data_IF_166975666603
#
_entry.id   IF_166975666603
#
_cell.length_a   1.000
_cell.length_b   1.000
_cell.length_c   1.000
_cell.angle_alpha   90.00
_cell.angle_beta   90.00
_cell.angle_gamma   90.00
#
_symmetry.space_group_name_H-M   'P 1'
#
loop_
_entity.id
_entity.type
_entity.pdbx_description
1 polymer ?
#
# COMPACT_ATOMS: atom_id res chain seq x y z
N UNK A 1 -0.74 -0.65 5.97
CA UNK A 1 -0.82 -0.82 7.90
C UNK A 1 0.91 -1.88 7.66
N UNK A 2 1.02 -2.36 8.52
CA UNK A 2 2.03 -3.43 8.80
C UNK A 2 1.60 -4.62 8.79
N UNK A 3 1.96 -5.11 8.60
CA UNK A 3 0.78 -7.04 8.79
C UNK A 3 2.17 -8.23 8.51
N UNK A 4 2.24 -9.26 9.07
CA UNK A 4 2.78 -10.61 9.36
C UNK A 4 4.23 -9.66 8.49
N UNK A 5 5.08 -8.90 9.47
CA UNK A 5 6.28 -8.41 8.74
C UNK A 5 6.29 -7.69 7.13
N UNK A 6 4.81 -7.59 6.35
CA UNK A 6 5.10 -6.91 5.53
C UNK A 6 4.11 -5.60 5.55
N UNK A 7 4.46 -5.07 4.55
CA UNK A 7 3.72 -3.10 4.17
C UNK A 7 2.25 -3.42 2.98
N UNK A 8 1.33 -2.94 3.85
CA UNK A 8 -0.07 -3.16 2.87
C UNK A 8 -0.19 -1.97 2.73
N UNK A 9 -1.02 -1.99 1.36
CA UNK A 9 -1.63 -1.06 0.96
C UNK A 9 -2.87 -1.56 0.25
N UNK A 10 -3.76 -0.19 -0.13
CA UNK A 10 -5.28 -1.01 -0.76
C UNK A 10 -5.82 0.03 -1.54
N UNK A 11 -6.50 -0.36 -2.35
CA UNK A 11 -7.70 0.32 -3.19
C UNK A 11 -9.11 -0.42 -3.46
N UNK A 12 -9.98 0.53 -3.58
CA UNK A 12 -10.94 -0.16 -3.93
C UNK A 12 -11.41 -1.37 -5.11
N UNK A 13 -11.61 -2.42 -5.35
CA UNK A 13 -11.42 -2.99 -6.56
C UNK A 13 -12.48 -2.65 -7.79
N UNK A 14 -13.21 -1.46 -7.56
CA UNK A 14 -14.09 -0.97 -8.86
C UNK A 14 -13.58 0.04 -9.41
N UNK A 15 -12.08 0.74 -8.68
CA UNK A 15 -11.03 1.80 -9.60
C UNK A 15 -10.13 1.27 -10.36
N UNK A 16 -9.87 2.15 -11.31
CA UNK A 16 -8.99 1.80 -12.40
C UNK A 16 -7.38 1.51 -11.69
N UNK A 17 -7.20 2.23 -10.47
CA UNK A 17 -5.94 1.99 -9.96
C UNK A 17 -6.04 0.35 -9.84
N UNK A 18 -6.79 -0.04 -9.11
CA UNK A 18 -6.65 -1.65 -8.94
C UNK A 18 -6.51 -2.70 -10.26
N UNK A 19 -6.88 -1.99 -11.14
CA UNK A 19 -6.71 -2.89 -12.60
C UNK A 19 -5.72 -2.39 -13.25
N UNK A 20 -5.70 -1.27 -13.00
CA UNK A 20 -3.71 -1.14 -13.39
C UNK A 20 -2.51 -2.23 -12.65
N UNK A 21 -2.89 -2.45 -11.20
CA UNK A 21 -2.16 -2.99 -10.26
C UNK A 21 -2.26 -4.78 -10.99
N UNK A 22 -3.16 -4.97 -11.31
CA UNK A 22 -3.54 -6.29 -11.92
C UNK A 22 -2.89 -7.01 -13.33
N UNK A 23 -3.13 -5.27 -13.69
CA UNK A 23 -1.97 -5.76 -15.31
C UNK A 23 -0.67 -5.33 -15.03
N UNK A 24 -0.15 -4.66 -14.43
CA UNK A 24 1.27 -4.63 -13.97
C UNK A 24 1.43 -4.06 -12.57
N UNK A 25 1.63 -5.10 -11.89
CA UNK A 25 2.39 -5.34 -10.20
C UNK A 25 3.29 -4.50 -9.61
N UNK A 26 4.17 -4.00 -10.93
CA UNK A 26 5.37 -2.95 -10.10
C UNK A 26 4.22 -1.79 -10.09
N UNK A 27 4.63 -0.71 -8.51
CA UNK A 27 4.06 0.11 -8.26
C UNK A 27 5.05 1.07 -7.64
N UNK A 28 5.26 2.30 -7.46
CA UNK A 28 5.74 3.34 -6.79
C UNK A 28 4.61 4.10 -5.70
N UNK A 29 5.20 4.21 -4.28
CA UNK A 29 4.49 4.70 -3.49
C UNK A 29 5.52 6.18 -2.80
N UNK A 30 5.07 7.48 -3.05
CA UNK A 30 5.99 8.49 -3.17
C UNK A 30 5.24 9.57 -1.97
N UNK A 31 5.52 9.89 -0.55
CA UNK A 31 4.99 10.91 0.02
C UNK A 31 6.26 11.56 0.74
N UNK A 32 5.64 13.11 1.38
CA UNK A 32 6.57 13.66 1.76
C UNK A 32 6.88 14.38 3.36
N UNK A 33 7.46 13.97 3.89
CA UNK A 33 7.57 14.44 5.42
C UNK A 33 7.17 15.83 5.47
N UNK A 34 7.28 16.20 6.59
CA UNK A 34 6.50 18.14 6.55
C UNK A 34 7.68 18.54 6.66
N UNK A 35 9.28 17.74 7.60
CA UNK A 35 11.21 18.29 7.33
C UNK A 35 11.07 19.00 5.63
N UNK A 36 10.58 17.88 4.44
CA UNK A 36 10.97 18.31 3.12
C UNK A 36 11.70 17.12 2.73
N UNK A 37 11.71 16.23 3.96
CA UNK A 37 12.35 14.98 3.29
C UNK A 37 11.36 13.76 2.54
N UNK A 38 11.96 13.26 1.44
CA UNK A 38 10.82 12.02 1.08
C UNK A 38 11.38 10.70 1.02
N UNK A 39 10.48 10.27 0.63
CA UNK A 39 10.17 8.44 0.75
C UNK A 39 9.87 8.28 -1.08
N UNK A 40 10.27 6.80 -1.28
CA UNK A 40 10.01 6.60 -2.76
C UNK A 40 9.87 4.62 -2.07
N UNK A 41 9.08 4.14 -2.37
CA UNK A 41 8.86 2.24 -1.78
C UNK A 41 8.45 1.83 -3.67
N UNK A 42 9.33 1.53 -4.13
CA UNK A 42 9.21 0.71 -4.80
C UNK A 42 9.05 -0.93 -4.93
N UNK A 43 8.22 -1.96 -5.31
CA UNK A 43 8.50 -2.99 -5.42
C UNK A 43 6.83 -3.66 -6.43
N UNK A 44 6.58 -5.12 -5.68
CA UNK A 44 6.06 -5.80 -6.70
C UNK A 44 4.52 -5.96 -5.82
N UNK A 45 3.78 -5.33 -5.98
CA UNK A 45 2.37 -5.75 -5.46
C UNK A 45 1.66 -6.98 -5.72
N UNK A 46 1.71 -7.81 -4.75
CA UNK A 46 0.78 -9.02 -4.37
C UNK A 46 -0.65 -8.79 -4.02
N UNK A 47 -1.35 -8.99 -4.35
CA UNK A 47 -3.16 -9.11 -4.22
C UNK A 47 -3.23 -10.64 -2.99
N UNK A 48 -3.89 -9.76 -2.13
CA UNK A 48 -4.20 -10.55 -0.73
C UNK A 48 -5.60 -10.63 -0.76
N UNK A 49 -6.46 -11.50 -0.76
CA UNK A 49 -7.71 -11.48 -0.71
C UNK A 49 -7.92 -12.30 0.55
N UNK A 50 -7.09 -12.73 1.31
CA UNK A 50 -7.63 -13.59 3.08
C UNK A 50 -8.16 -12.36 3.86
N UNK A 51 -9.24 -13.65 4.39
CA UNK A 51 -10.27 -12.68 5.39
C UNK A 51 -9.68 -11.93 6.48
N UNK A 52 -8.66 -12.41 7.19
CA UNK A 52 -7.93 -12.21 7.84
C UNK A 52 -6.97 -10.98 7.89
N UNK A 53 -6.61 -11.12 6.85
CA UNK A 53 -5.59 -9.58 5.67
C UNK A 53 -6.56 -8.01 5.91
N UNK A 54 -8.18 -8.32 5.34
CA UNK A 54 -9.06 -7.54 5.50
C UNK A 54 -9.85 -7.14 6.87
N UNK A 55 -9.57 -8.45 7.43
CA UNK A 55 -10.17 -7.72 9.17
C UNK A 55 -9.22 -6.81 9.48
N UNK A 56 -8.32 -7.37 9.26
CA UNK A 56 -6.77 -6.78 9.88
C UNK A 56 -6.79 -4.90 9.49
N UNK A 57 -7.23 -4.89 8.29
CA UNK A 57 -7.02 -3.45 7.33
C UNK A 57 -8.33 -2.74 7.98
N UNK A 58 -9.51 -3.27 8.48
CA UNK A 58 -10.69 -2.75 9.31
C UNK A 58 -10.49 -2.15 10.59
N UNK A 59 -9.69 -3.22 11.09
CA UNK A 59 -8.94 -3.11 12.89
C UNK A 59 -8.73 -1.99 12.98
N UNK A 60 -7.40 -1.01 11.31
CA UNK A 60 -6.37 -0.33 11.49
C UNK A 60 -7.19 1.22 11.11
N UNK A 61 -7.89 1.07 10.24
CA UNK A 61 -8.62 1.87 10.00
C UNK A 61 -10.22 1.82 9.71
N UNK A 62 -10.74 1.44 10.72
CA UNK A 62 -12.37 1.47 10.90
C UNK A 62 -13.10 1.72 9.65
N UNK A 63 -12.59 3.16 9.09
CA UNK A 63 -13.48 4.27 8.51
C UNK A 63 -13.55 2.92 6.89
N UNK A 64 -13.02 2.50 7.10
CA UNK A 64 -12.69 1.60 5.47
C UNK A 64 -14.40 0.59 5.70
N UNK A 65 -14.65 0.36 6.69
CA UNK A 65 -15.75 -0.35 6.45
C UNK A 65 -17.57 0.26 6.28
N UNK A 66 -17.41 1.82 6.40
CA UNK A 66 -18.49 2.73 5.90
C UNK A 66 -18.47 2.73 4.32
N UNK A 67 -16.96 2.72 4.08
CA UNK A 67 -16.79 2.61 2.54
C UNK A 67 -17.25 1.16 1.75
N UNK A 68 -16.72 0.37 2.83
CA UNK A 68 -16.35 -1.17 1.86
C UNK A 68 -17.50 -2.17 2.68
N UNK A 69 -18.76 -2.32 2.07
CA UNK A 69 -19.72 -2.85 2.67
C UNK A 69 -20.77 -3.26 1.45
N UNK A 70 -21.65 -4.57 1.98
CA UNK A 70 -22.32 -4.38 0.83
C UNK A 70 -23.49 -3.86 0.27
N UNK A 71 -23.87 -2.26 0.99
CA UNK A 71 -25.15 -1.21 1.06
C UNK A 71 -24.49 -0.32 -0.02
N UNK A 72 -23.09 -0.36 -0.04
CA UNK A 72 -22.37 0.35 -1.22
C UNK A 72 -22.01 -0.44 -2.37
N UNK A 73 -22.20 -1.75 -2.28
CA UNK A 73 -21.57 -2.83 -2.78
C UNK A 73 -20.30 -2.62 -3.37
N UNK A 74 -19.20 -2.07 -2.68
CA UNK A 74 -18.00 -1.86 -2.83
C UNK A 74 -17.07 -2.66 -2.55
N UNK A 75 -15.87 -3.08 -2.82
CA UNK A 75 -15.03 -4.26 -2.19
C UNK A 75 -13.71 -3.49 -2.28
N UNK A 76 -12.95 -3.72 -1.30
CA UNK A 76 -11.93 -3.56 -1.32
C UNK A 76 -10.91 -4.73 -1.42
N UNK A 77 -9.50 -4.09 -1.84
CA UNK A 77 -8.36 -5.45 -2.52
C UNK A 77 -7.54 -4.63 -1.96
N UNK A 78 -6.41 -5.29 -1.27
CA UNK A 78 -5.50 -5.53 -0.41
C UNK A 78 -4.28 -5.85 -0.90
N UNK A 79 -3.31 -5.07 -1.20
CA UNK A 79 -1.62 -5.65 -1.61
C UNK A 79 -1.04 -5.33 -0.72
N UNK A 80 0.07 -6.33 -0.23
CA UNK A 80 1.57 -6.30 0.21
C UNK A 80 2.13 -6.42 -0.58
N UNK A 81 4.05 -5.23 -0.86
CA UNK A 81 5.12 -5.09 -1.31
C UNK A 81 5.96 -6.72 -1.32
N UNK A 82 6.04 -7.18 -2.31
CA UNK A 82 7.50 -7.96 -2.56
C UNK A 82 8.42 -7.51 -3.12
N UNK A 83 9.55 -7.78 -3.24
CA UNK A 83 11.21 -6.96 -4.07
C UNK A 83 11.25 -5.81 -3.83
N UNK A 84 10.87 -5.38 -3.10
CA UNK A 84 10.58 -3.96 -2.60
C UNK A 84 11.48 -3.36 -1.62
N UNK A 85 11.91 -2.21 -2.31
CA UNK A 85 13.21 -0.74 -2.04
C UNK A 85 12.96 0.01 -2.02
N UNK A 86 12.93 0.92 -0.26
CA UNK A 86 12.89 2.30 0.19
C UNK A 86 13.54 3.24 -0.04
N UNK A 87 13.60 4.23 -0.70
CA UNK A 87 15.04 5.27 -1.04
C UNK A 87 14.32 6.82 0.26
N UNK A 88 15.01 6.95 0.82
CA UNK A 88 14.58 8.47 1.58
C UNK A 88 15.92 9.15 1.15
N UNK A 89 15.16 10.69 0.90
CA UNK A 89 16.32 11.56 0.60
C UNK A 89 15.62 12.95 0.88
N UNK A 90 16.30 14.16 0.97
CA UNK A 90 16.37 15.39 1.21
C UNK A 90 16.77 16.29 0.51
N UNK A 91 16.48 17.44 0.76
CA UNK A 91 17.00 18.87 -0.46
C UNK A 91 18.76 19.23 0.13
N UNK A 92 19.02 18.34 1.18
CA UNK A 92 20.37 18.84 1.54
C UNK A 92 21.64 18.00 1.42
N UNK A 93 21.33 16.60 0.19
CA UNK A 93 21.67 15.70 0.01
C UNK A 93 21.71 14.35 0.48
N UNK A 94 21.16 14.41 2.19
CA UNK A 94 20.92 12.92 2.30
C UNK A 94 20.28 12.04 1.28
N UNK A 95 20.77 10.72 1.88
CA UNK A 95 19.91 9.53 0.98
C UNK A 95 20.35 8.33 2.01
N UNK A 96 18.78 7.48 1.95
CA UNK A 96 19.56 6.13 2.93
C UNK A 96 18.64 5.05 1.72
N UNK A 97 18.70 4.27 1.23
CA UNK A 97 18.26 3.19 0.91
C UNK A 97 18.07 1.59 1.96
N UNK A 98 16.80 1.49 2.16
CA UNK A 98 16.52 -0.06 2.68
C UNK A 98 16.01 -0.91 2.05
N UNK A 99 16.69 -2.32 1.23
CA UNK A 99 15.66 -3.56 0.87
C UNK A 99 14.96 -3.81 1.99
N UNK A 100 13.39 -4.14 1.69
CA UNK A 100 12.53 -4.85 2.46
C UNK A 100 12.44 -6.26 2.09
N UNK A 101 13.03 -7.71 2.90
CA UNK A 101 13.31 -8.80 2.57
C UNK A 101 11.62 -9.10 3.11
#
# INVERSE_FOLDING_TARGET
MCYENKLYFGAGKHKKSYQQILANPYVEISTTSAKGEWIRINGKAVVDDRENALEKAFETLPRLKEIYNEKTGYKMGLFYLEEATAEIADTTGGFKKITLS
#
